data_IF_149826791233
#
_entry.id   IF_149826791233
#
_cell.length_a   1.000
_cell.length_b   1.000
_cell.length_c   1.000
_cell.angle_alpha   90.00
_cell.angle_beta   90.00
_cell.angle_gamma   90.00
#
_symmetry.space_group_name_H-M   'P 1'
#
loop_
_entity.id
_entity.type
_entity.pdbx_description
1 polymer ?
#
# COMPACT_ATOMS: atom_id res chain seq x y z
N UNK A 1 24.42 28.47 -51.27
CA UNK A 1 23.11 28.54 -49.86
C UNK A 1 22.41 26.74 -49.49
N UNK A 2 22.55 26.25 -50.87
CA UNK A 2 21.38 24.99 -49.98
C UNK A 2 22.02 24.02 -49.06
N UNK A 3 23.43 23.90 -49.09
CA UNK A 3 24.33 23.25 -48.25
C UNK A 3 23.76 23.67 -46.73
N UNK A 4 23.84 25.01 -46.31
CA UNK A 4 23.38 25.22 -45.14
C UNK A 4 21.90 25.31 -44.37
N UNK A 5 20.75 25.31 -45.70
CA UNK A 5 20.09 25.46 -45.15
C UNK A 5 19.56 23.40 -44.92
N UNK A 6 19.77 22.46 -45.42
CA UNK A 6 19.47 21.06 -44.91
C UNK A 6 20.56 20.75 -43.43
N UNK A 7 22.07 21.03 -43.40
CA UNK A 7 22.42 20.75 -42.10
C UNK A 7 21.51 20.93 -41.24
N UNK A 8 20.90 22.90 -40.93
CA UNK A 8 19.96 22.90 -40.30
C UNK A 8 18.75 22.47 -39.97
N UNK A 9 17.87 21.94 -40.92
CA UNK A 9 16.72 20.95 -41.16
C UNK A 9 16.88 20.25 -40.30
N UNK A 10 18.06 19.43 -40.67
CA UNK A 10 18.63 17.87 -40.63
C UNK A 10 19.20 17.81 -38.49
N UNK A 11 19.55 19.00 -38.21
CA UNK A 11 19.82 19.18 -36.65
C UNK A 11 18.21 19.85 -36.06
N UNK A 12 17.54 20.13 -36.84
CA UNK A 12 16.04 20.31 -36.33
C UNK A 12 14.79 19.53 -35.65
N UNK A 13 15.05 18.00 -36.58
CA UNK A 13 14.92 16.91 -37.07
C UNK A 13 14.99 16.01 -36.12
N UNK A 14 16.62 16.37 -35.61
CA UNK A 14 17.06 15.73 -34.59
C UNK A 14 17.02 16.13 -33.07
N UNK A 15 17.20 16.94 -33.23
CA UNK A 15 16.44 17.42 -31.89
C UNK A 15 15.19 17.14 -31.37
N UNK A 16 14.32 17.53 -32.25
CA UNK A 16 12.65 16.95 -32.18
C UNK A 16 12.58 15.67 -31.51
N UNK A 17 13.04 15.07 -32.44
CA UNK A 17 13.39 13.36 -32.26
C UNK A 17 13.91 12.99 -30.62
N UNK A 18 15.00 13.74 -30.27
CA UNK A 18 15.29 13.40 -28.86
C UNK A 18 14.25 13.81 -28.46
N UNK A 19 13.95 14.83 -28.12
CA UNK A 19 12.66 15.52 -26.97
C UNK A 19 11.64 14.89 -27.12
N UNK A 20 11.34 14.61 -28.29
CA UNK A 20 9.47 13.54 -28.15
C UNK A 20 10.11 11.72 -27.66
N UNK A 21 11.23 11.53 -28.03
CA UNK A 21 12.18 9.91 -27.28
C UNK A 21 11.98 10.47 -25.83
N UNK A 22 12.27 11.44 -25.48
CA UNK A 22 12.55 11.75 -23.81
C UNK A 22 11.60 12.08 -23.38
N UNK A 23 10.11 12.74 -24.00
CA UNK A 23 9.22 12.98 -23.33
C UNK A 23 8.36 11.74 -23.23
N UNK A 24 8.17 10.69 -24.05
CA UNK A 24 7.49 9.24 -24.28
C UNK A 24 8.43 8.81 -23.05
N UNK A 25 10.09 8.43 -23.09
CA UNK A 25 9.96 7.83 -21.98
C UNK A 25 10.12 8.20 -20.24
N UNK A 26 10.03 9.25 -20.06
CA UNK A 26 9.70 10.40 -19.05
C UNK A 26 8.36 10.17 -18.80
N UNK A 27 7.54 9.91 -19.51
CA UNK A 27 6.00 9.65 -19.33
C UNK A 27 5.68 8.28 -19.13
N UNK A 28 6.46 7.23 -20.38
CA UNK A 28 6.67 6.09 -19.65
C UNK A 28 7.13 5.75 -18.58
N UNK A 29 7.62 5.71 -17.76
CA UNK A 29 8.69 5.61 -16.25
C UNK A 29 7.64 6.36 -15.09
N UNK A 30 6.79 7.51 -15.19
CA UNK A 30 6.26 8.11 -14.35
C UNK A 30 5.55 6.89 -13.49
N UNK A 31 4.84 7.29 -12.23
CA UNK A 31 3.67 6.90 -11.29
C UNK A 31 2.42 6.58 -12.13
N UNK A 32 2.10 5.12 -12.20
CA UNK A 32 0.93 4.67 -12.49
C UNK A 32 -0.36 4.33 -12.17
N UNK A 33 0.04 4.22 -10.75
CA UNK A 33 -0.72 3.36 -9.87
C UNK A 33 -0.96 4.88 -8.85
N UNK A 34 -2.29 4.34 -8.56
CA UNK A 34 -2.93 5.55 -7.64
C UNK A 34 -3.50 4.78 -6.02
N UNK A 35 -3.27 5.22 -5.04
CA UNK A 35 -3.25 4.69 -3.62
C UNK A 35 -5.13 4.43 -3.59
N UNK A 36 -6.19 3.61 -3.44
CA UNK A 36 -7.18 3.61 -3.25
C UNK A 36 -7.43 3.42 -1.70
N UNK A 37 -7.92 4.19 -1.11
CA UNK A 37 -8.55 3.97 0.48
C UNK A 37 -9.85 3.27 0.85
N UNK A 38 -9.52 1.90 1.32
CA UNK A 38 -11.01 1.30 2.19
C UNK A 38 -11.64 2.13 2.88
N UNK A 39 -11.24 2.73 3.83
CA UNK A 39 -11.80 3.82 4.31
C UNK A 39 -11.99 5.29 4.02
N UNK A 40 -13.02 6.04 3.63
CA UNK A 40 -13.16 6.95 2.98
C UNK A 40 -13.09 8.21 4.24
N UNK A 41 -11.81 9.23 3.50
CA UNK A 41 -11.58 10.24 4.40
C UNK A 41 -12.13 10.72 5.58
N UNK A 42 -13.44 10.97 4.86
CA UNK A 42 -14.42 11.53 5.39
C UNK A 42 -14.97 10.77 7.39
N UNK A 43 -14.48 9.31 7.37
CA UNK A 43 -14.16 8.48 8.54
C UNK A 43 -12.59 8.56 8.92
N UNK A 44 -12.21 9.14 8.61
CA UNK A 44 -10.85 9.02 9.35
C UNK A 44 -10.71 10.20 9.97
N UNK A 45 -11.51 11.28 9.97
CA UNK A 45 -12.07 12.36 10.85
C UNK A 45 -12.60 12.61 11.62
N UNK A 46 -13.38 11.75 11.88
CA UNK A 46 -14.81 11.92 12.87
C UNK A 46 -14.18 11.23 14.27
N UNK A 47 -13.12 10.94 14.58
CA UNK A 47 -12.52 9.97 15.57
C UNK A 47 -11.90 11.54 16.38
N UNK A 48 -11.42 12.54 15.72
CA UNK A 48 -10.77 13.23 16.61
C UNK A 48 -11.12 14.77 16.50
N UNK A 49 -12.86 15.20 16.71
CA UNK A 49 -13.46 16.03 16.73
C UNK A 49 -14.73 16.41 17.92
N UNK A 50 -14.44 16.55 19.10
CA UNK A 50 -15.42 17.43 20.17
C UNK A 50 -15.49 18.26 19.82
N UNK A 51 -16.58 18.73 19.37
CA UNK A 51 -17.59 20.23 19.61
C UNK A 51 -17.22 21.30 18.04
N UNK A 52 -18.59 21.45 17.59
CA UNK A 52 -19.06 22.39 16.99
C UNK A 52 -19.74 21.91 15.92
N UNK A 53 -21.06 21.92 15.46
CA UNK A 53 -21.84 22.07 15.03
C UNK A 53 -23.03 21.11 14.03
N UNK A 54 -24.09 21.26 15.27
CA UNK A 54 -25.29 20.24 14.88
C UNK A 54 -25.79 20.79 13.30
N UNK A 55 -25.49 19.82 12.18
CA UNK A 55 -25.99 19.20 11.23
C UNK A 55 -26.59 17.88 11.31
N UNK A 56 -27.81 17.73 10.85
CA UNK A 56 -28.45 16.61 11.37
C UNK A 56 -28.26 15.24 10.22
N UNK A 57 -26.86 14.70 10.63
CA UNK A 57 -26.30 13.00 10.11
C UNK A 57 -27.33 12.28 10.70
N UNK A 58 -27.94 11.27 10.07
CA UNK A 58 -28.61 10.23 11.01
C UNK A 58 -27.56 9.77 11.87
N UNK A 59 -27.95 9.28 12.74
CA UNK A 59 -27.49 8.55 14.78
C UNK A 59 -26.92 7.80 13.60
N UNK A 60 -25.49 7.35 13.08
CA UNK A 60 -25.18 6.38 12.78
C UNK A 60 -25.34 5.28 13.95
N UNK A 61 -25.61 3.99 13.31
CA UNK A 61 -25.91 2.75 14.60
C UNK A 61 -24.87 2.39 14.90
N UNK A 62 -24.57 2.04 16.58
CA UNK A 62 -23.69 1.51 17.24
C UNK A 62 -23.64 0.15 16.82
N UNK A 63 -22.31 -0.05 16.67
CA UNK A 63 -21.65 -1.62 16.32
C UNK A 63 -21.36 -2.52 17.53
N UNK A 64 -22.25 -3.63 17.69
CA UNK A 64 -22.63 -4.83 18.82
C UNK A 64 -21.02 -5.40 18.60
N UNK A 65 -20.48 -5.89 19.95
CA UNK A 65 -19.62 -6.68 19.95
C UNK A 65 -19.62 -8.33 18.91
N UNK A 66 -21.01 -8.43 18.95
CA UNK A 66 -21.19 -10.05 18.05
C UNK A 66 -21.05 -9.65 17.10
N UNK A 67 -21.12 -8.84 16.63
CA UNK A 67 -20.80 -8.16 14.62
C UNK A 67 -19.62 -7.64 14.06
N UNK A 68 -18.54 -7.49 15.64
CA UNK A 68 -17.02 -7.56 15.47
C UNK A 68 -16.36 -8.95 15.33
N UNK A 69 -16.54 -9.46 17.13
CA UNK A 69 -15.99 -10.65 17.29
C UNK A 69 -16.17 -11.87 16.45
N UNK A 70 -15.28 -12.35 15.92
CA UNK A 70 -15.15 -13.66 15.52
C UNK A 70 -14.12 -13.71 14.10
N UNK A 71 -14.22 -14.91 13.28
CA UNK A 71 -13.15 -15.13 11.88
C UNK A 71 -13.80 -13.94 11.40
N UNK A 72 -12.97 -13.57 10.61
CA UNK A 72 -12.58 -12.64 9.33
C UNK A 72 -12.09 -13.18 8.10
N UNK A 73 -12.46 -13.05 7.02
CA UNK A 73 -11.63 -13.36 5.96
C UNK A 73 -11.06 -12.40 4.75
N UNK A 74 -9.76 -11.99 4.46
CA UNK A 74 -9.29 -11.27 3.67
C UNK A 74 -10.36 -11.59 2.36
N UNK A 75 -11.16 -10.54 1.46
CA UNK A 75 -11.80 -10.36 1.14
C UNK A 75 -11.56 -9.12 -0.35
N UNK A 76 -11.78 -9.48 -1.93
CA UNK A 76 -11.78 -8.48 -2.72
C UNK A 76 -13.05 -7.55 -2.21
N UNK A 77 -12.14 -5.97 -2.72
CA UNK A 77 -11.15 -5.46 -2.93
C UNK A 77 -9.82 -5.35 -2.63
N UNK A 78 -9.60 -6.18 -1.84
CA UNK A 78 -8.51 -5.63 -0.92
C UNK A 78 -7.26 -5.81 -1.80
N UNK A 79 -5.81 -4.69 -1.24
CA UNK A 79 -4.68 -4.24 -1.90
C UNK A 79 -3.77 -3.91 -1.03
N UNK A 80 -2.77 -4.62 -0.82
CA UNK A 80 -1.01 -4.02 -0.21
C UNK A 80 -0.29 -2.88 -1.71
N UNK A 81 -0.12 -2.21 -1.02
CA UNK A 81 0.90 -1.18 -2.17
C UNK A 81 2.04 -0.77 -1.23
N UNK A 82 2.90 -0.34 -2.09
CA UNK A 82 4.48 -0.62 -2.00
C UNK A 82 5.03 0.89 -2.48
N UNK A 83 5.50 1.65 -1.77
CA UNK A 83 6.04 3.18 -2.59
C UNK A 83 6.88 3.14 -2.42
N UNK A 84 8.16 3.39 -3.08
CA UNK A 84 9.75 3.87 -3.92
C UNK A 84 9.54 5.27 -4.10
N UNK A 85 9.68 6.31 -3.31
CA UNK A 85 10.35 8.03 -3.47
C UNK A 85 11.46 8.05 -3.63
N UNK A 86 11.49 8.67 -5.30
CA UNK A 86 12.50 8.96 -5.69
C UNK A 86 12.46 10.72 -5.75
N UNK A 87 13.89 11.60 -6.29
CA UNK A 87 14.13 12.50 -6.14
C UNK A 87 13.41 13.25 -7.38
N UNK A 88 12.20 12.52 -8.08
CA UNK A 88 11.11 13.04 -9.14
C UNK A 88 9.93 13.00 -8.67
N UNK A 89 9.83 11.82 -7.94
CA UNK A 89 8.52 11.27 -8.07
C UNK A 89 8.27 9.93 -6.74
N UNK A 90 7.46 9.96 -6.13
CA UNK A 90 6.57 8.57 -5.64
C UNK A 90 6.24 7.72 -6.50
N UNK A 91 6.98 6.55 -6.82
CA UNK A 91 6.73 5.51 -7.62
C UNK A 91 5.88 4.37 -6.76
N UNK A 92 4.55 3.75 -7.34
CA UNK A 92 3.94 3.18 -5.91
C UNK A 92 3.50 1.91 -7.22
N UNK A 93 3.49 0.63 -6.30
CA UNK A 93 3.34 -0.62 -6.17
C UNK A 93 2.08 -1.03 -6.08
N UNK A 94 1.56 -1.79 -6.82
CA UNK A 94 -0.17 -2.32 -6.08
C UNK A 94 0.49 -4.18 -6.46
N UNK A 95 -0.11 -4.59 -5.57
CA UNK A 95 -0.80 -6.34 -5.70
C UNK A 95 -2.35 -6.25 -4.70
N UNK A 96 -2.70 -6.86 -6.00
CA UNK A 96 -4.41 -7.10 -5.98
C UNK A 96 -4.59 -8.70 -5.11
N UNK A 97 -3.47 -9.29 -4.74
CA UNK A 97 -4.05 -10.65 -4.83
C UNK A 97 -3.50 -11.00 -2.93
N UNK A 98 -4.21 -10.24 -2.54
CA UNK A 98 -4.23 -10.83 -0.82
C UNK A 98 -5.05 -11.40 -0.19
N UNK A 99 -4.54 -12.35 0.54
CA UNK A 99 -5.58 -13.55 1.54
C UNK A 99 -5.02 -13.22 3.06
N UNK A 100 -5.64 -14.18 4.04
CA UNK A 100 -5.67 -13.60 5.19
C UNK A 100 -6.51 -14.50 5.94
N UNK A 101 -6.66 -14.60 7.17
CA UNK A 101 -7.77 -14.57 7.79
C UNK A 101 -7.01 -14.13 9.60
N UNK A 102 -8.43 -12.86 10.07
CA UNK A 102 -8.03 -12.50 11.21
C UNK A 102 -9.08 -12.81 12.27
N UNK A 103 -8.60 -13.34 13.60
CA UNK A 103 -9.73 -13.28 14.80
C UNK A 103 -9.84 -11.99 15.38
N UNK A 104 -11.32 -11.74 15.73
CA UNK A 104 -11.25 -10.17 16.55
C UNK A 104 -12.00 -10.55 18.09
N UNK A 105 -11.52 -9.96 18.94
CA UNK A 105 -11.99 -10.58 19.87
C UNK A 105 -12.07 -9.07 20.77
N UNK A 106 -12.95 -8.30 20.87
CA UNK A 106 -13.03 -6.78 21.98
C UNK A 106 -12.65 -6.76 23.27
N UNK A 107 -13.06 -8.05 23.95
CA UNK A 107 -12.87 -8.67 24.81
C UNK A 107 -11.76 -8.95 25.68
N UNK A 108 -11.18 -9.37 24.73
CA UNK A 108 -9.38 -10.03 25.23
C UNK A 108 -9.00 -9.85 23.72
N UNK A 109 -8.18 -8.61 23.86
CA UNK A 109 -6.87 -8.59 22.79
C UNK A 109 -5.64 -9.70 22.17
N UNK A 110 -5.75 -10.07 23.43
CA UNK A 110 -4.65 -11.06 23.71
C UNK A 110 -4.95 -12.54 22.62
N UNK A 111 -6.36 -12.70 22.61
CA UNK A 111 -6.76 -13.78 22.00
C UNK A 111 -6.89 -13.66 20.25
N UNK A 112 -6.59 -12.49 20.39
CA UNK A 112 -6.41 -11.66 18.35
C UNK A 112 -5.88 -12.57 17.95
N UNK A 113 -5.87 -12.65 16.50
CA UNK A 113 -4.67 -13.29 15.93
C UNK A 113 -4.88 -12.43 14.40
N UNK A 114 -4.15 -12.46 13.54
CA UNK A 114 -3.73 -11.99 12.47
C UNK A 114 -3.03 -12.29 11.25
N UNK A 115 -3.08 -12.96 10.03
CA UNK A 115 -2.36 -13.48 9.34
C UNK A 115 -2.55 -12.94 7.63
N UNK A 116 -1.94 -12.36 7.03
CA UNK A 116 -2.38 -11.99 5.35
C UNK A 116 -1.01 -12.46 4.52
N UNK A 117 -0.68 -12.67 3.57
CA UNK A 117 -0.15 -12.89 2.43
C UNK A 117 -0.37 -12.23 1.16
N UNK A 118 0.73 -11.84 0.49
CA UNK A 118 -0.15 -11.88 -0.98
C UNK A 118 1.09 -12.40 -1.87
N UNK A 119 0.55 -12.22 -3.25
CA UNK A 119 1.21 -13.15 -4.73
C UNK A 119 2.01 -11.99 -5.12
N UNK A 120 3.08 -11.80 -4.95
CA UNK A 120 4.06 -10.80 -5.75
C UNK A 120 4.44 -11.22 -6.81
N UNK A 121 3.63 -12.50 -7.89
CA UNK A 121 3.60 -12.43 -8.77
C UNK A 121 2.69 -11.46 -9.61
N UNK A 122 1.55 -11.00 -8.54
CA UNK A 122 0.43 -10.55 -8.91
C UNK A 122 1.09 -8.90 -8.81
N UNK A 123 2.43 -8.46 -8.34
CA UNK A 123 2.58 -6.85 -7.86
C UNK A 123 2.93 -6.77 -9.35
N UNK A 124 2.19 -4.87 -9.69
CA UNK A 124 2.10 -4.39 -10.69
C UNK A 124 2.51 -2.75 -10.43
N UNK A 125 2.97 -2.40 -11.34
CA UNK A 125 3.73 -0.52 -11.43
C UNK A 125 2.82 0.12 -12.37
N UNK A 126 2.32 -0.32 -13.05
CA UNK A 126 1.72 0.06 -14.61
C UNK A 126 2.59 0.20 -15.73
N UNK A 127 3.56 -0.81 -15.38
CA UNK A 127 4.98 -0.56 -16.45
C UNK A 127 5.28 -2.30 -16.26
N UNK A 128 5.13 -3.14 -17.36
CA UNK A 128 5.85 -4.25 -17.52
C UNK A 128 7.27 -4.20 -17.40
N UNK A 129 8.15 -3.58 -17.97
CA UNK A 129 9.14 -3.23 -17.71
C UNK A 129 9.45 -3.02 -16.35
N UNK A 130 9.26 -2.32 -15.32
CA UNK A 130 9.70 -2.38 -13.94
C UNK A 130 8.92 -3.03 -13.48
N UNK A 131 8.04 -3.63 -13.50
CA UNK A 131 7.66 -5.11 -12.73
C UNK A 131 8.48 -6.36 -13.00
N UNK A 132 9.06 -6.52 -14.56
CA UNK A 132 9.85 -7.77 -14.63
C UNK A 132 10.91 -7.78 -13.68
N UNK A 133 11.67 -6.11 -13.73
CA UNK A 133 13.19 -6.06 -13.39
C UNK A 133 12.74 -6.06 -11.55
N UNK A 134 11.67 -5.59 -11.13
CA UNK A 134 11.59 -5.71 -9.22
C UNK A 134 11.12 -7.21 -9.34
N UNK A 135 10.55 -7.85 -10.26
CA UNK A 135 10.30 -9.54 -9.82
C UNK A 135 12.12 -10.17 -10.02
N UNK A 136 12.19 -9.69 -10.46
CA UNK A 136 13.40 -10.47 -11.35
C UNK A 136 14.84 -10.64 -10.05
N UNK A 137 15.85 -12.06 -9.96
CA UNK A 137 16.46 -12.10 -9.34
C UNK A 137 17.42 -11.56 -8.41
N UNK A 138 17.75 -10.39 -9.28
CA UNK A 138 18.64 -9.09 -8.77
C UNK A 138 17.91 -8.65 -7.52
N UNK A 139 16.44 -8.92 -7.61
CA UNK A 139 15.84 -7.67 -6.49
C UNK A 139 14.93 -8.87 -5.86
N UNK A 140 13.63 -8.74 -5.76
CA UNK A 140 12.82 -9.54 -5.50
C UNK A 140 12.92 -11.01 -5.19
N UNK A 141 13.63 -11.82 -6.22
CA UNK A 141 13.28 -13.10 -6.61
C UNK A 141 12.01 -13.92 -6.46
N UNK A 142 10.73 -12.73 -7.10
CA UNK A 142 9.76 -13.86 -7.15
C UNK A 142 9.50 -15.43 -7.32
N UNK A 143 10.50 -15.69 -8.58
CA UNK A 143 10.76 -16.91 -8.79
C UNK A 143 10.58 -17.98 -7.48
N UNK A 144 12.08 -17.36 -6.68
CA UNK A 144 12.50 -18.38 -5.56
C UNK A 144 11.38 -17.62 -3.95
N UNK A 145 10.64 -16.69 -4.10
CA UNK A 145 10.48 -15.86 -2.95
C UNK A 145 8.49 -15.61 -3.74
N UNK A 146 7.93 -16.48 -3.96
CA UNK A 146 6.39 -15.89 -4.57
C UNK A 146 5.41 -15.27 -3.88
N UNK A 147 5.59 -15.39 -2.15
CA UNK A 147 4.41 -14.58 -1.56
C UNK A 147 5.55 -13.93 -0.41
N UNK A 148 4.88 -12.73 -0.01
CA UNK A 148 5.25 -12.01 1.27
C UNK A 148 3.77 -11.95 2.31
N UNK A 149 4.41 -11.93 3.82
CA UNK A 149 3.53 -12.41 4.29
C UNK A 149 3.43 -11.32 6.01
N UNK A 150 2.82 -11.15 6.37
CA UNK A 150 2.13 -10.28 7.80
C UNK A 150 2.01 -11.38 8.70
N UNK A 151 2.54 -11.50 9.73
CA UNK A 151 1.88 -11.93 11.06
C UNK A 151 1.91 -11.00 12.04
N UNK A 152 0.55 -10.63 12.09
CA UNK A 152 0.01 -9.95 13.77
C UNK A 152 0.98 -10.75 14.93
N UNK A 153 1.26 -10.15 16.07
CA UNK A 153 1.96 -10.47 17.28
C UNK A 153 1.26 -10.19 18.52
N UNK A 154 0.65 -8.97 17.91
CA UNK A 154 0.08 -8.01 19.05
C UNK A 154 -0.63 -7.14 18.39
N UNK A 155 -1.92 -6.61 18.77
CA UNK A 155 -2.77 -5.24 18.47
C UNK A 155 -2.75 -4.84 19.58
N UNK A 156 -3.24 -2.97 19.68
CA UNK A 156 -2.95 -1.85 20.46
C UNK A 156 -4.77 -2.25 21.39
N UNK A 157 -4.67 -1.71 22.18
CA UNK A 157 -6.45 -1.75 23.06
C UNK A 157 -7.40 -1.17 21.93
N UNK A 158 -8.44 -1.78 21.42
CA UNK A 158 -9.68 -1.57 20.68
C UNK A 158 -10.53 -0.79 21.58
N UNK A 159 -10.90 0.35 21.23
CA UNK A 159 -11.86 0.95 21.48
C UNK A 159 -13.28 -0.11 21.86
N UNK A 160 -13.91 -0.29 22.92
CA UNK A 160 -15.12 -1.26 23.29
C UNK A 160 -16.15 -0.81 22.69
N UNK A 161 -16.50 0.47 22.28
CA UNK A 161 -17.73 0.94 21.69
C UNK A 161 -17.28 1.43 20.05
N UNK A 162 -18.28 0.64 19.22
CA UNK A 162 -17.99 0.98 17.58
C UNK A 162 -19.53 1.45 17.17
N UNK A 163 -19.25 2.86 16.11
CA UNK A 163 -20.28 2.90 15.49
C UNK A 163 -20.41 3.32 14.09
N UNK A 164 -21.15 2.52 13.44
CA UNK A 164 -20.86 1.73 11.91
C UNK A 164 -20.53 3.19 11.03
N UNK A 165 -19.55 2.68 10.47
CA UNK A 165 -18.67 3.79 9.19
C UNK A 165 -17.69 5.04 9.97
N UNK A 166 -17.48 4.52 11.13
CA UNK A 166 -16.55 5.52 11.93
C UNK A 166 -15.61 4.50 12.03
N UNK A 167 -14.12 5.09 11.69
CA UNK A 167 -12.86 4.86 11.97
C UNK A 167 -12.27 4.63 13.25
N UNK A 168 -11.49 3.23 14.27
CA UNK A 168 -11.11 3.77 15.15
C UNK A 168 -9.66 3.33 14.63
N UNK A 169 -8.91 4.11 15.49
CA UNK A 169 -7.34 4.03 15.71
C UNK A 169 -6.76 2.07 15.95
N UNK A 170 -5.92 1.45 15.18
CA UNK A 170 -4.83 0.32 15.99
C UNK A 170 -3.97 0.59 15.64
N UNK A 171 -2.68 -0.43 16.39
CA UNK A 171 -1.66 -0.53 16.14
C UNK A 171 -1.62 -2.19 15.63
N UNK A 172 -0.99 -2.73 14.64
CA UNK A 172 -0.14 -3.95 14.65
C UNK A 172 0.97 -4.32 14.47
N UNK A 173 1.51 -4.83 15.65
CA UNK A 173 3.03 -5.45 16.23
C UNK A 173 3.07 -6.80 15.40
N UNK A 174 4.01 -6.66 14.19
CA UNK A 174 4.21 -8.42 14.05
C UNK A 174 5.31 -8.40 13.14
N UNK A 175 5.20 -9.99 12.40
CA UNK A 175 6.96 -10.33 12.05
C UNK A 175 6.38 -9.81 9.73
N UNK A 176 6.56 -8.94 9.42
CA UNK A 176 7.01 -9.00 7.96
C UNK A 176 7.73 -9.72 7.07
N UNK A 177 7.80 -10.54 6.64
CA UNK A 177 8.06 -11.54 5.79
C UNK A 177 8.76 -11.11 4.20
N UNK A 178 9.74 -10.52 3.62
CA UNK A 178 9.62 -10.48 2.21
C UNK A 178 11.03 -10.84 1.53
N UNK A 179 11.01 -11.71 0.55
CA UNK A 179 12.01 -12.61 0.19
C UNK A 179 12.97 -13.37 0.97
N UNK A 180 11.85 -14.16 1.89
CA UNK A 180 12.11 -15.18 3.04
C UNK A 180 13.17 -14.17 4.29
N UNK A 181 13.62 -13.16 4.29
CA UNK A 181 13.79 -12.23 5.01
C UNK A 181 12.61 -11.50 6.17
N UNK A 182 12.75 -12.00 7.56
CA UNK A 182 11.91 -11.06 8.66
C UNK A 182 12.16 -10.21 8.96
N UNK A 183 11.28 -9.39 9.08
CA UNK A 183 11.80 -8.01 10.34
C UNK A 183 9.77 -7.60 11.07
N UNK A 184 10.52 -7.44 12.35
CA UNK A 184 9.33 -6.61 12.95
C UNK A 184 9.48 -5.18 12.72
N UNK A 185 7.51 -5.17 12.53
CA UNK A 185 7.03 -4.02 11.68
C UNK A 185 5.80 -3.59 12.63
N UNK A 186 5.51 -2.17 12.69
CA UNK A 186 4.52 -1.51 13.26
C UNK A 186 3.52 -0.95 12.13
N UNK A 187 2.48 -1.37 11.99
CA UNK A 187 1.30 -0.66 10.82
C UNK A 187 0.62 0.13 11.77
N UNK A 188 0.59 1.47 11.73
CA UNK A 188 -0.09 2.24 12.39
C UNK A 188 -1.23 2.55 11.46
N UNK A 189 -2.66 1.74 11.92
CA UNK A 189 -3.80 1.63 10.99
C UNK A 189 -4.93 2.33 11.62
N UNK A 190 -6.03 1.93 11.11
CA UNK A 190 -7.30 2.74 10.91
C UNK A 190 -8.22 1.23 10.72
N UNK A 191 -9.04 0.95 11.50
CA UNK A 191 -10.42 -0.17 11.47
C UNK A 191 -11.45 0.39 11.30
N UNK A 192 -12.56 0.26 10.30
CA UNK A 192 -14.35 0.74 10.38
C UNK A 192 -15.01 -0.78 10.15
N UNK A 193 -15.72 -0.40 10.17
CA UNK A 193 -17.17 -1.55 10.42
C UNK A 193 -17.90 -1.10 9.72
N UNK A 194 -18.71 -1.61 8.47
CA UNK A 194 -19.37 -0.73 7.48
C UNK A 194 -19.99 -1.62 6.59
N UNK A 195 -21.78 -2.15 6.79
CA UNK A 195 -22.09 -2.88 5.84
C UNK A 195 -22.06 -4.43 6.09
N UNK A 196 -21.59 -5.00 7.14
CA UNK A 196 -21.04 -5.89 7.59
C UNK A 196 -19.35 -6.76 7.01
N UNK A 197 -18.87 -5.52 6.40
CA UNK A 197 -17.39 -5.72 6.30
C UNK A 197 -16.73 -4.89 7.72
N UNK A 198 -15.34 -5.88 7.70
CA UNK A 198 -14.59 -5.14 8.65
C UNK A 198 -13.34 -4.15 7.87
N UNK A 199 -13.09 -3.17 7.44
CA UNK A 199 -11.90 -2.18 6.38
C UNK A 199 -11.21 -2.21 7.17
N UNK A 200 -9.52 -2.16 6.68
CA UNK A 200 -9.05 -1.85 7.43
C UNK A 200 -7.56 -0.80 6.45
N UNK A 201 -7.02 0.20 6.83
CA UNK A 201 -6.09 0.88 6.10
C UNK A 201 -4.81 1.23 7.21
N UNK A 202 -3.93 0.59 6.92
CA UNK A 202 -2.93 0.90 7.65
C UNK A 202 -1.21 1.20 6.86
N UNK A 203 -0.33 2.21 7.37
CA UNK A 203 1.00 1.85 7.15
C UNK A 203 2.23 1.66 7.86
N UNK A 204 2.87 1.39 7.41
CA UNK A 204 4.73 1.43 8.13
C UNK A 204 5.64 1.76 7.34
N UNK A 205 6.57 1.83 7.80
CA UNK A 205 7.19 2.17 6.81
C UNK A 205 8.55 1.23 6.99
N UNK A 206 9.44 0.71 6.05
CA UNK A 206 10.84 -0.08 5.95
C UNK A 206 11.51 0.09 5.34
N UNK A 207 12.63 -0.16 5.06
CA UNK A 207 13.83 0.00 4.24
C UNK A 207 14.10 -1.07 2.80
N UNK A 208 14.72 -0.74 2.11
CA UNK A 208 15.49 -1.76 0.80
C UNK A 208 16.68 -2.98 1.83
N UNK A 209 17.12 -2.46 3.00
CA UNK A 209 18.28 -3.14 3.77
C UNK A 209 17.36 -4.16 4.98
N UNK A 210 16.46 -4.03 4.88
CA UNK A 210 15.96 -4.59 5.72
C UNK A 210 15.34 -6.21 4.82
N UNK A 211 15.32 -5.76 3.73
CA UNK A 211 14.80 -7.63 3.19
C UNK A 211 16.09 -7.55 2.43
N UNK A 212 17.37 -7.25 2.83
CA UNK A 212 18.22 -7.46 2.14
C UNK A 212 18.95 -6.89 0.33
N UNK A 213 17.49 -6.11 0.44
CA UNK A 213 18.00 -5.65 -0.79
C UNK A 213 19.09 -4.32 -1.16
N UNK A 214 19.31 -4.22 -2.10
CA UNK A 214 20.11 -2.70 -2.72
C UNK A 214 19.22 -1.63 -2.98
N UNK A 215 19.41 -0.18 -2.22
CA UNK A 215 18.82 0.63 -3.06
C UNK A 215 18.60 0.74 -4.20
N UNK A 216 18.13 0.67 -5.83
CA UNK A 216 18.30 1.22 -6.68
C UNK A 216 18.26 2.75 -7.23
N UNK A 217 19.52 2.74 -7.05
CA UNK A 217 19.99 4.65 -7.15
C UNK A 217 20.79 4.67 -8.31
N UNK A 218 20.52 5.81 -9.45
CA UNK A 218 21.54 6.30 -10.40
C UNK A 218 22.28 7.80 -10.25
N UNK A 219 22.97 7.60 -11.39
CA UNK A 219 23.84 8.99 -11.00
C UNK A 219 22.88 10.18 -11.38
N UNK A 220 21.73 9.72 -11.98
CA UNK A 220 20.62 10.86 -12.64
C UNK A 220 19.27 11.14 -11.64
N UNK A 221 19.11 10.27 -10.86
CA UNK A 221 18.21 9.49 -10.40
C UNK A 221 18.44 8.79 -8.85
N UNK A 222 18.30 9.43 -7.13
CA UNK A 222 18.57 8.83 -6.43
C UNK A 222 17.28 8.57 -5.47
N UNK A 223 17.30 7.44 -5.00
CA UNK A 223 15.98 7.39 -4.60
C UNK A 223 16.27 7.22 -2.75
N UNK A 224 15.14 7.41 -2.07
CA UNK A 224 15.40 7.38 -0.84
C UNK A 224 14.92 5.38 -0.33
N UNK A 225 15.61 5.56 0.77
CA UNK A 225 15.94 4.52 1.35
C UNK A 225 14.97 3.61 2.02
N UNK A 226 13.78 4.54 2.55
CA UNK A 226 12.67 4.31 3.10
C UNK A 226 11.56 3.80 2.26
N UNK A 227 10.67 2.81 2.41
CA UNK A 227 10.00 2.34 1.20
C UNK A 227 8.05 2.68 2.36
N UNK A 228 7.37 2.90 2.28
CA UNK A 228 5.77 2.86 2.65
C UNK A 228 5.32 1.56 1.76
N UNK A 229 5.16 0.68 2.98
CA UNK A 229 4.40 -0.67 2.76
C UNK A 229 2.64 -0.12 3.84
N UNK A 230 1.65 -0.05 2.26
CA UNK A 230 0.26 0.09 2.85
C UNK A 230 -0.89 -1.24 2.71
N UNK A 231 -1.91 -1.33 3.62
CA UNK A 231 -2.48 -1.93 3.77
C UNK A 231 -3.83 -1.51 3.52
N UNK A 232 -4.80 -1.76 2.55
CA UNK A 232 -5.93 -1.39 2.32
C UNK A 232 -6.73 -2.84 2.21
N UNK A 233 -7.80 -3.28 3.22
CA UNK A 233 -8.31 -4.48 3.70
C UNK A 233 -9.75 -4.44 3.58
N UNK A 234 -10.35 -5.47 3.01
CA UNK A 234 -11.86 -5.80 3.37
C UNK A 234 -11.71 -7.05 3.73
N UNK A 235 -12.55 -7.36 4.84
CA UNK A 235 -12.33 -8.72 5.57
C UNK A 235 -14.09 -9.06 5.68
N UNK A 236 -14.75 -10.34 5.53
CA UNK A 236 -15.81 -10.72 5.43
C UNK A 236 -15.96 -11.77 6.47
N UNK A 237 -17.04 -12.17 6.97
CA UNK A 237 -17.03 -13.66 7.75
C UNK A 237 -17.32 -14.74 6.99
#
# INVERSE_FOLDING_TARGET
MKKKTIALTAAIVVIAGAITAFILVNNSLGNKVEIESVIPEQAQNSGAQKEGTANAAAAAAAVTPEQLNGTWNISEPSKVYWSVTTSKETVNFVDPSVKGTWKVNLEDASAMTGEGSVDMNALDSGTAQRDEHVKGADFLSVAEFPEATFTVKSFSELPKEWTEGAAVPVQLQGTLTVKGIEKEVTFDSQAAYSGGELKLSGTTTVTFEDFGLSNPHSIVLSTENNLEVRLELVLKK
#
